data_IF_699299460279
#
_entry.id   IF_699299460279
#
_cell.length_a   1.000
_cell.length_b   1.000
_cell.length_c   1.000
_cell.angle_alpha   90.00
_cell.angle_beta   90.00
_cell.angle_gamma   90.00
#
_symmetry.space_group_name_H-M   'P 1'
#
loop_
_entity.id
_entity.type
_entity.pdbx_description
1 polymer ?
#
# COMPACT_ATOMS: atom_id res chain seq x y z
N UNK A 1 12.99 2.79 -7.33
CA UNK A 1 12.82 1.58 -7.84
C UNK A 1 12.52 1.93 -9.05
N UNK A 2 12.99 0.53 -10.23
CA UNK A 2 13.16 0.41 -11.28
C UNK A 2 10.96 -0.38 -11.43
N UNK A 3 11.30 -1.20 -10.89
CA UNK A 3 9.73 -2.17 -11.04
C UNK A 3 8.45 -1.24 -10.31
N UNK A 4 7.82 -1.40 -11.24
CA UNK A 4 6.37 -0.34 -10.70
C UNK A 4 6.33 1.18 -9.85
N UNK A 5 7.34 1.94 -10.64
CA UNK A 5 7.37 3.27 -10.28
C UNK A 5 6.22 3.72 -9.46
N UNK A 6 5.20 4.02 -10.54
CA UNK A 6 3.99 4.52 -10.51
C UNK A 6 3.09 3.90 -9.35
N UNK A 7 3.09 2.79 -8.91
CA UNK A 7 2.37 2.15 -7.79
C UNK A 7 2.98 2.72 -6.46
N UNK A 8 4.36 2.45 -6.42
CA UNK A 8 5.22 2.67 -5.43
C UNK A 8 5.35 4.03 -5.00
N UNK A 9 4.89 5.24 -6.23
CA UNK A 9 4.85 6.66 -5.87
C UNK A 9 3.29 6.75 -5.42
N UNK A 10 2.43 6.27 -5.68
CA UNK A 10 0.99 6.33 -4.86
C UNK A 10 1.41 5.84 -3.67
N UNK A 11 2.16 4.63 -3.41
CA UNK A 11 2.08 3.88 -1.84
C UNK A 11 3.13 5.30 -0.91
N UNK A 12 4.43 5.64 -1.56
CA UNK A 12 4.71 7.12 -0.85
C UNK A 12 3.93 7.92 -0.65
N UNK A 13 3.02 8.79 -1.60
CA UNK A 13 2.51 9.39 -1.26
C UNK A 13 0.66 9.29 -0.13
N UNK A 14 0.50 8.22 -0.13
CA UNK A 14 0.09 7.50 0.98
C UNK A 14 0.38 7.22 2.46
N UNK A 15 1.80 7.72 2.29
CA UNK A 15 2.32 7.25 3.73
C UNK A 15 3.16 5.89 3.93
N UNK A 16 2.61 5.23 3.11
CA UNK A 16 2.58 3.65 3.12
C UNK A 16 4.19 2.81 2.96
N UNK A 17 4.84 3.46 1.77
CA UNK A 17 6.08 3.04 1.81
C UNK A 17 7.19 4.16 1.70
N UNK A 18 7.90 3.95 2.69
CA UNK A 18 9.45 5.03 2.44
C UNK A 18 10.11 5.11 1.44
N UNK A 19 10.42 6.57 0.34
CA UNK A 19 11.39 6.31 -0.27
C UNK A 19 12.95 5.88 -0.38
N UNK A 20 13.42 5.69 -0.92
CA UNK A 20 14.92 4.72 -0.90
C UNK A 20 15.62 5.85 -0.09
N UNK A 21 15.91 7.23 -0.84
CA UNK A 21 16.44 8.29 -1.38
C UNK A 21 16.66 8.74 0.38
N UNK A 22 15.50 8.42 1.61
CA UNK A 22 15.39 8.46 2.76
C UNK A 22 15.54 7.55 3.44
N UNK A 23 15.98 7.03 3.78
CA UNK A 23 16.86 5.58 4.42
C UNK A 23 17.90 6.05 5.80
N UNK A 24 18.69 7.11 5.51
CA UNK A 24 19.12 7.63 6.55
C UNK A 24 18.84 9.09 7.52
N UNK A 25 19.37 9.21 8.91
CA UNK A 25 19.01 10.82 9.50
C UNK A 25 17.60 10.68 9.75
N UNK A 26 17.66 12.35 9.13
CA UNK A 26 16.46 13.03 10.20
C UNK A 26 14.91 12.80 8.80
N UNK A 27 15.38 12.52 8.10
CA UNK A 27 14.14 12.09 6.81
C UNK A 27 13.34 11.01 7.05
N UNK A 28 13.98 10.09 7.67
CA UNK A 28 13.96 8.49 7.84
C UNK A 28 12.68 8.94 9.18
N UNK A 29 13.04 10.14 10.35
CA UNK A 29 12.28 10.36 11.43
C UNK A 29 10.95 10.63 10.94
N UNK A 30 11.36 11.47 10.36
CA UNK A 30 10.23 12.64 9.60
C UNK A 30 8.95 11.46 9.02
N UNK A 31 9.42 11.01 7.92
CA UNK A 31 9.33 10.10 7.22
C UNK A 31 8.16 9.09 8.00
N UNK A 32 8.49 8.57 8.60
CA UNK A 32 7.97 7.09 10.05
C UNK A 32 6.89 7.92 10.99
N UNK A 33 6.93 9.24 11.24
CA UNK A 33 6.29 9.67 11.80
C UNK A 33 4.54 10.22 11.20
N UNK A 34 5.21 10.69 9.96
CA UNK A 34 4.37 10.71 9.22
C UNK A 34 3.34 9.20 8.55
N UNK A 35 4.19 8.59 8.19
CA UNK A 35 3.64 7.24 8.22
C UNK A 35 2.57 6.68 9.61
N UNK A 36 3.06 6.85 10.44
CA UNK A 36 2.17 7.31 12.08
C UNK A 36 0.64 7.70 12.46
N UNK A 37 1.13 9.05 11.49
CA UNK A 37 0.18 9.98 11.41
C UNK A 37 -1.23 9.38 10.62
N UNK A 38 -0.80 9.04 9.43
CA UNK A 38 -1.81 8.54 8.39
C UNK A 38 -2.23 6.99 9.42
N UNK A 39 -1.47 6.22 9.62
CA UNK A 39 -2.42 5.27 9.47
C UNK A 39 -3.27 5.33 10.97
N UNK A 40 -3.08 6.31 12.15
CA UNK A 40 -3.85 6.74 12.88
C UNK A 40 -5.18 7.38 12.47
N UNK A 41 -5.50 7.96 11.02
CA UNK A 41 -6.80 8.31 11.00
C UNK A 41 -7.18 7.52 10.04
N UNK A 42 -6.87 6.63 9.40
CA UNK A 42 -7.28 5.68 9.10
C UNK A 42 -8.14 4.27 10.11
N UNK A 43 -7.39 4.37 10.80
CA UNK A 43 -7.98 3.43 11.98
C UNK A 43 -8.81 4.15 12.50
N UNK A 44 -8.69 5.47 12.95
CA UNK A 44 -9.71 5.76 13.54
C UNK A 44 -11.17 6.38 12.90
N UNK A 45 -10.96 6.70 11.62
CA UNK A 45 -11.99 6.82 10.48
C UNK A 45 -12.35 5.03 10.90
N UNK A 46 -11.84 4.08 10.34
CA UNK A 46 -12.74 2.71 10.57
C UNK A 46 -13.24 2.28 12.05
N UNK A 47 -12.76 3.25 13.31
CA UNK A 47 -13.41 3.13 14.19
C UNK A 47 -14.88 3.47 14.11
N UNK A 48 -15.00 5.09 14.05
CA UNK A 48 -15.63 5.89 13.63
C UNK A 48 -17.15 4.74 13.28
N UNK A 49 -16.87 4.44 11.42
CA UNK A 49 -17.72 4.01 10.73
C UNK A 49 -18.15 2.20 11.76
N UNK A 50 -17.65 1.64 12.46
CA UNK A 50 -18.16 0.99 13.27
C UNK A 50 -18.67 1.30 14.28
N UNK A 51 -18.76 2.19 15.09
CA UNK A 51 -19.64 2.60 16.22
C UNK A 51 -21.02 3.30 15.55
N UNK A 52 -20.74 3.79 14.44
CA UNK A 52 -21.78 4.43 13.58
C UNK A 52 -22.97 2.95 12.88
N UNK A 53 -21.96 1.86 12.32
CA UNK A 53 -22.77 0.62 12.04
C UNK A 53 -23.50 0.31 13.44
N UNK A 54 -23.20 0.41 14.85
CA UNK A 54 -23.76 0.14 16.13
C UNK A 54 -24.95 0.72 16.51
N UNK A 55 -24.74 2.23 16.15
CA UNK A 55 -25.97 3.09 16.72
C UNK A 55 -27.36 2.89 15.97
N UNK A 56 -26.55 2.90 14.13
CA UNK A 56 -27.86 3.15 13.07
C UNK A 56 -28.78 2.01 12.76
N UNK A 57 -29.10 0.97 13.38
CA UNK A 57 -30.13 -0.01 13.03
C UNK A 57 -31.32 0.15 12.47
N UNK A 58 -31.69 1.60 12.92
CA UNK A 58 -32.78 2.17 12.61
C UNK A 58 -33.75 1.86 11.44
N UNK A 59 -33.05 2.41 10.17
CA UNK A 59 -33.11 2.44 8.51
C UNK A 59 -32.32 1.26 7.90
N UNK A 60 -32.93 0.65 7.53
CA UNK A 60 -32.42 -0.32 6.56
C UNK A 60 -31.57 -0.05 5.62
N UNK A 61 -31.85 0.97 4.36
CA UNK A 61 -30.95 1.11 3.52
C UNK A 61 -29.74 1.87 3.64
N UNK A 62 -29.63 3.08 4.53
CA UNK A 62 -29.10 3.66 5.27
C UNK A 62 -27.72 2.54 6.14
N UNK A 63 -28.27 1.64 7.01
CA UNK A 63 -27.49 0.45 7.22
C UNK A 63 -26.76 -0.01 6.75
N UNK A 64 -27.11 -0.90 5.46
CA UNK A 64 -26.44 -1.61 4.22
C UNK A 64 -25.43 -0.76 3.62
N UNK A 65 -25.74 0.76 3.27
CA UNK A 65 -24.67 1.67 3.45
C UNK A 65 -23.24 1.93 4.05
N UNK A 66 -23.64 2.17 5.35
CA UNK A 66 -22.93 2.31 6.76
C UNK A 66 -21.78 1.05 6.48
N UNK A 67 -22.58 -0.12 6.58
CA UNK A 67 -21.89 -1.40 6.30
C UNK A 67 -20.87 -1.52 5.85
N UNK A 68 -21.02 -1.60 4.44
CA UNK A 68 -20.35 -1.56 3.05
C UNK A 68 -19.27 -0.90 2.86
N UNK A 69 -19.49 0.52 3.54
CA UNK A 69 -18.36 1.56 4.08
C UNK A 69 -17.27 0.85 4.94
N UNK A 70 -18.11 0.35 6.05
CA UNK A 70 -17.02 -0.51 7.48
C UNK A 70 -16.25 -1.23 7.06
N UNK A 71 -16.87 -2.40 6.26
CA UNK A 71 -16.23 -3.46 5.64
C UNK A 71 -15.28 -3.33 4.68
N UNK A 72 -15.56 -2.38 3.89
CA UNK A 72 -14.38 -1.30 2.92
C UNK A 72 -12.98 -0.87 3.41
N UNK A 73 -13.60 -0.44 4.34
CA UNK A 73 -12.62 0.41 5.21
C UNK A 73 -11.54 -0.66 6.52
N UNK A 74 -12.34 -1.16 6.81
CA UNK A 74 -11.16 -2.71 7.45
C UNK A 74 -10.97 -3.51 6.22
N UNK A 75 -10.87 -3.68 5.37
CA UNK A 75 -9.91 -4.06 4.53
C UNK A 75 -9.02 -3.24 3.83
N UNK A 76 -9.21 -2.03 4.15
CA UNK A 76 -8.28 -0.76 3.79
C UNK A 76 -7.17 -1.24 4.56
N UNK A 77 -7.57 -1.21 6.66
CA UNK A 77 -6.57 -1.05 7.62
C UNK A 77 -5.71 -2.69 7.68
N UNK A 78 -6.49 -4.00 7.00
CA UNK A 78 -5.43 -4.32 6.66
C UNK A 78 -4.60 -4.89 5.86
N UNK A 79 -4.96 -4.32 4.21
CA UNK A 79 -4.18 -4.05 3.39
C UNK A 79 -3.05 -2.85 4.23
N UNK A 80 -3.60 -2.34 4.73
CA UNK A 80 -2.39 -1.38 5.90
C UNK A 80 -1.43 -1.69 6.31
N UNK A 81 -2.31 -2.59 7.61
CA UNK A 81 -1.17 -3.23 8.58
C UNK A 81 -0.06 -4.36 7.92
N UNK A 82 -0.81 -5.43 6.52
CA UNK A 82 0.25 -5.95 6.00
C UNK A 82 1.29 -5.53 4.88
N UNK A 83 1.27 -4.49 4.38
CA UNK A 83 2.23 -3.67 3.93
C UNK A 83 3.26 -3.09 4.77
N UNK A 84 2.93 -3.14 6.12
CA UNK A 84 3.74 -2.08 7.34
C UNK A 84 4.61 -3.36 7.37
N UNK A 85 3.95 -4.40 8.01
CA UNK A 85 4.17 -5.91 8.71
C UNK A 85 4.84 -6.59 7.47
N UNK A 86 4.48 -6.96 5.91
CA UNK A 86 5.21 -7.73 5.01
C UNK A 86 6.43 -6.62 4.50
N UNK A 87 6.54 -5.31 5.00
CA UNK A 87 7.64 -4.38 4.34
C UNK A 87 8.96 -5.00 3.80
N UNK A 88 10.04 -5.78 4.39
CA UNK A 88 11.22 -6.43 4.52
C UNK A 88 10.75 -7.56 3.80
N UNK A 89 9.81 -8.25 4.06
CA UNK A 89 9.77 -9.55 2.82
C UNK A 89 9.80 -9.02 0.86
N UNK A 90 8.62 -7.67 0.98
CA UNK A 90 8.49 -7.12 0.12
C UNK A 90 9.93 -6.44 -0.63
N UNK A 91 10.52 -5.93 0.04
CA UNK A 91 12.07 -5.29 -0.26
C UNK A 91 12.51 -6.30 -0.66
N UNK A 92 12.65 -7.51 -0.24
CA UNK A 92 13.51 -8.50 -0.33
C UNK A 92 12.92 -9.33 -1.32
N UNK A 93 11.54 -9.38 -1.89
CA UNK A 93 10.97 -9.74 -3.26
C UNK A 93 11.21 -9.12 -3.87
N UNK A 94 11.38 -7.52 -4.27
CA UNK A 94 11.82 -6.22 -5.25
C UNK A 94 13.30 -6.34 -5.69
N UNK A 95 14.16 -7.12 -4.74
CA UNK A 95 15.24 -6.71 -5.15
C UNK A 95 15.95 -7.89 -5.27
N UNK A 96 14.70 -9.38 -5.66
CA UNK A 96 15.53 -10.48 -6.26
C UNK A 96 14.61 -10.10 -7.63
N UNK A 97 13.77 -9.97 -7.92
CA UNK A 97 12.96 -9.11 -9.26
C UNK A 97 13.68 -8.09 -9.97
N UNK A 98 14.73 -7.65 -9.31
CA UNK A 98 15.59 -6.39 -10.29
C UNK A 98 16.83 -6.93 -10.23
N UNK A 99 17.54 -7.36 -9.48
CA UNK A 99 19.00 -7.83 -9.25
C UNK A 99 19.32 -9.30 -9.41
N UNK A 100 18.14 -10.37 -9.03
CA UNK A 100 18.62 -11.61 -9.57
C UNK A 100 18.56 -12.52 -10.37
N UNK A 101 18.35 -13.75 -10.54
CA UNK A 101 17.89 -14.43 -11.76
C UNK A 101 16.30 -13.89 -12.49
N UNK A 102 16.09 -13.15 -11.97
CA UNK A 102 14.58 -12.61 -12.69
C UNK A 102 14.92 -11.63 -13.83
N UNK A 103 16.12 -10.82 -14.26
CA UNK A 103 16.82 -9.59 -15.13
C UNK A 103 16.84 -10.75 -16.01
N UNK A 104 16.14 -9.77 -17.55
CA UNK A 104 16.48 -10.14 -18.37
C UNK A 104 17.75 -10.31 -18.74
N UNK A 105 18.80 -11.12 -19.57
CA UNK A 105 19.80 -11.50 -20.06
C UNK A 105 19.77 -11.34 -21.68
N UNK A 106 18.89 -12.53 -22.16
CA UNK A 106 18.71 -12.93 -23.06
C UNK A 106 18.14 -11.40 -24.21
N UNK A 107 17.98 -11.18 -25.49
CA UNK A 107 17.50 -10.36 -26.26
C UNK A 107 15.71 -10.80 -26.36
N UNK A 108 15.39 -12.14 -26.20
CA UNK A 108 14.62 -12.34 -26.12
C UNK A 108 13.38 -12.49 -25.02
N UNK A 109 14.21 -12.85 -23.95
CA UNK A 109 13.57 -12.09 -22.18
C UNK A 109 13.27 -10.86 -22.72
N UNK A 110 14.28 -10.28 -22.38
CA UNK A 110 13.93 -8.36 -23.21
C UNK A 110 12.71 -8.35 -23.60
N UNK A 111 12.30 -8.77 -25.08
CA UNK A 111 11.26 -8.75 -25.30
C UNK A 111 10.29 -8.48 -25.41
N UNK A 112 9.85 -10.26 -24.17
CA UNK A 112 8.95 -10.92 -23.23
C UNK A 112 8.80 -9.57 -22.34
N UNK A 113 9.49 -8.89 -21.87
CA UNK A 113 9.35 -7.90 -20.77
C UNK A 113 8.90 -6.71 -21.24
N UNK A 114 9.65 -6.40 -22.20
CA UNK A 114 9.15 -5.03 -23.01
C UNK A 114 7.15 -5.30 -23.08
N UNK A 115 7.26 -6.43 -24.41
CA UNK A 115 5.36 -6.24 -24.24
C UNK A 115 4.10 -6.53 -22.68
N UNK A 116 5.13 -7.00 -21.87
CA UNK A 116 4.33 -7.14 -20.71
C UNK A 116 4.42 -5.94 -20.14
N UNK A 117 5.64 -5.06 -19.94
CA UNK A 117 5.98 -3.75 -19.06
C UNK A 117 4.72 -2.69 -20.28
N UNK A 118 4.48 -2.44 -21.62
CA UNK A 118 3.41 -1.76 -22.05
C UNK A 118 2.52 -1.54 -21.68
N UNK A 119 1.80 -3.13 -21.09
CA UNK A 119 0.24 -3.57 -20.25
C UNK A 119 0.37 -3.22 -18.97
N UNK A 120 1.69 -2.98 -18.18
CA UNK A 120 1.57 -2.74 -16.70
C UNK A 120 1.80 -1.50 -16.44
N UNK A 121 2.00 -0.10 -17.78
CA UNK A 121 1.75 1.05 -17.56
C UNK A 121 0.30 1.62 -18.12
#
# INVERSE_FOLDING_TARGET
MHVLPSNFKILQFCGLWRPYEWSSGWKKNLYDTYTIIVVFFVYTFTLSELIEVTIFIENFDDAVNIIFLAFTMLGVCYKVGNIIFKRNEMIILLEILNNGRCRPVEDEEIKIQMKHDKRCR
#
